data_IF_247931536347
#
_entry.id   IF_247931536347
#
_cell.length_a   1.000
_cell.length_b   1.000
_cell.length_c   1.000
_cell.angle_alpha   90.00
_cell.angle_beta   90.00
_cell.angle_gamma   90.00
#
_symmetry.space_group_name_H-M   'P 1'
#
loop_
_entity.id
_entity.type
_entity.pdbx_description
1 polymer ?
#
# COMPACT_ATOMS: atom_id res chain seq x y z
N UNK A 1 52.97 2.42 -0.26
CA UNK A 1 52.16 2.74 1.66
C UNK A 1 51.47 3.29 1.85
N UNK A 2 51.43 4.88 1.09
CA UNK A 2 50.58 6.04 1.05
C UNK A 2 48.68 5.34 0.68
N UNK A 3 49.08 4.41 -0.42
CA UNK A 3 47.73 3.99 -0.68
C UNK A 3 46.64 2.99 -0.30
N UNK A 4 47.21 1.86 0.52
CA UNK A 4 47.01 1.46 1.11
C UNK A 4 45.63 2.67 2.26
N UNK A 5 46.60 3.16 3.05
CA UNK A 5 45.66 4.07 4.06
C UNK A 5 44.44 5.20 3.24
N UNK A 6 44.53 5.12 2.17
CA UNK A 6 43.78 6.13 1.41
C UNK A 6 42.38 5.02 1.05
N UNK A 7 42.45 3.67 1.00
CA UNK A 7 41.22 2.50 1.06
C UNK A 7 40.64 2.29 2.30
N UNK A 8 41.57 2.24 3.47
CA UNK A 8 40.79 2.32 4.41
C UNK A 8 40.22 3.09 4.97
N UNK A 9 40.68 4.68 4.78
CA UNK A 9 39.72 6.14 5.03
C UNK A 9 38.59 5.71 4.35
N UNK A 10 38.15 5.31 2.99
CA UNK A 10 37.62 5.57 2.55
C UNK A 10 36.06 4.31 2.65
N UNK A 11 36.93 3.55 2.79
CA UNK A 11 36.02 2.18 3.86
C UNK A 11 35.38 2.60 5.03
N UNK A 12 36.03 3.47 5.80
CA UNK A 12 35.88 3.85 7.15
C UNK A 12 34.24 4.76 6.85
N UNK A 13 35.01 5.77 6.01
CA UNK A 13 33.47 7.00 5.87
C UNK A 13 32.17 6.56 5.32
N UNK A 14 32.57 5.24 4.37
CA UNK A 14 31.24 4.36 3.55
C UNK A 14 30.39 3.79 4.93
N UNK A 15 31.19 3.28 5.81
CA UNK A 15 30.53 2.75 7.38
C UNK A 15 29.60 3.41 7.76
N UNK A 16 30.78 4.83 8.39
CA UNK A 16 29.82 5.42 9.02
C UNK A 16 28.51 6.42 8.29
N UNK A 17 28.65 6.25 7.19
CA UNK A 17 27.23 6.83 6.35
C UNK A 17 26.02 5.93 6.53
N UNK A 18 26.40 3.97 6.43
CA UNK A 18 25.72 3.39 6.57
C UNK A 18 25.03 3.16 7.94
N UNK A 19 25.68 3.84 8.63
CA UNK A 19 24.89 4.10 10.60
C UNK A 19 24.00 5.81 10.87
N UNK A 20 24.88 5.98 9.73
CA UNK A 20 23.93 7.25 10.05
C UNK A 20 22.79 7.70 9.19
N UNK A 21 21.97 6.35 9.42
CA UNK A 21 20.42 6.21 9.03
C UNK A 21 19.69 6.79 9.94
N UNK A 22 19.15 7.98 9.44
CA UNK A 22 17.97 8.80 10.50
C UNK A 22 17.24 7.66 11.03
N UNK A 23 17.72 7.19 12.31
CA UNK A 23 16.84 6.17 13.05
C UNK A 23 15.41 6.94 13.66
N UNK A 24 14.25 7.41 12.54
CA UNK A 24 13.68 7.62 13.22
C UNK A 24 12.59 7.04 14.01
N UNK A 25 12.31 7.95 15.51
CA UNK A 25 11.81 7.52 16.45
C UNK A 25 10.74 7.13 16.52
N UNK A 26 10.22 5.84 16.75
CA UNK A 26 8.82 5.64 16.58
C UNK A 26 8.23 6.16 17.58
N UNK A 27 7.49 7.64 17.67
CA UNK A 27 7.07 8.59 18.30
C UNK A 27 5.91 7.66 19.09
N UNK A 28 6.21 6.99 20.45
CA UNK A 28 4.83 6.44 21.20
C UNK A 28 4.17 7.99 21.66
N UNK A 29 3.60 7.72 21.41
CA UNK A 29 2.47 9.45 21.95
C UNK A 29 2.41 9.20 23.14
N UNK A 30 2.24 10.10 24.22
CA UNK A 30 2.17 9.96 25.26
C UNK A 30 0.34 9.77 25.27
N UNK A 31 0.20 8.86 26.05
CA UNK A 31 -1.29 8.47 26.25
C UNK A 31 -1.88 10.01 27.30
N UNK A 32 -3.03 10.05 27.73
CA UNK A 32 -3.73 10.88 28.26
C UNK A 32 -3.89 12.46 27.51
N UNK A 33 -4.89 12.71 26.50
CA UNK A 33 -5.91 13.27 26.87
C UNK A 33 -7.53 13.29 25.90
N UNK A 34 -8.43 13.03 26.01
CA UNK A 34 -9.54 12.81 24.88
C UNK A 34 -9.41 13.80 24.37
N UNK A 35 -8.53 13.70 22.92
CA UNK A 35 -8.70 14.46 21.74
C UNK A 35 -9.51 13.76 21.23
N UNK A 36 -10.88 14.13 21.24
CA UNK A 36 -11.64 13.21 20.09
C UNK A 36 -11.22 13.39 18.33
N UNK A 37 -10.22 12.41 18.32
CA UNK A 37 -10.19 12.59 16.65
C UNK A 37 -11.14 12.10 16.07
N UNK A 38 -12.08 12.91 15.80
CA UNK A 38 -12.86 13.05 14.78
C UNK A 38 -11.99 12.24 13.64
N UNK A 39 -11.93 10.74 14.03
CA UNK A 39 -11.54 9.37 12.44
C UNK A 39 -12.77 9.74 11.78
N UNK A 40 -12.54 10.85 10.53
CA UNK A 40 -13.91 11.08 10.16
C UNK A 40 -14.37 9.45 9.59
N UNK A 41 -15.35 9.46 10.22
CA UNK A 41 -16.07 8.54 10.22
C UNK A 41 -17.51 8.31 8.54
N UNK A 42 -16.74 8.68 7.87
CA UNK A 42 -16.64 8.69 6.49
C UNK A 42 -15.88 7.34 5.92
N UNK A 43 -14.88 7.53 6.36
CA UNK A 43 -13.79 6.91 6.10
C UNK A 43 -14.03 5.45 6.54
N UNK A 44 -13.68 5.15 7.64
CA UNK A 44 -14.13 3.73 8.38
C UNK A 44 -15.72 2.99 7.59
N UNK A 45 -16.30 3.78 7.74
CA UNK A 45 -17.63 3.44 6.99
C UNK A 45 -17.21 2.73 5.21
N UNK A 46 -16.17 3.54 4.47
CA UNK A 46 -15.98 3.30 3.00
C UNK A 46 -15.19 1.96 2.99
N UNK A 47 -14.08 1.68 3.82
CA UNK A 47 -13.75 0.38 4.17
C UNK A 47 -14.46 -0.69 4.52
N UNK A 48 -15.41 -0.18 5.55
CA UNK A 48 -16.07 -1.14 5.72
C UNK A 48 -16.92 -1.69 5.05
N UNK A 49 -17.38 -0.96 3.92
CA UNK A 49 -18.33 -1.14 2.43
C UNK A 49 -17.85 -1.87 1.64
N UNK A 50 -16.45 -2.25 1.76
CA UNK A 50 -15.33 -3.11 0.74
C UNK A 50 -15.24 -4.68 1.71
N UNK A 51 -15.65 -4.60 2.79
CA UNK A 51 -16.33 -6.08 3.58
C UNK A 51 -17.02 -7.00 2.38
N UNK A 52 -18.19 -6.46 1.93
CA UNK A 52 -18.49 -7.28 0.61
C UNK A 52 -18.01 -7.47 -0.38
N UNK A 53 -16.63 -6.87 -0.41
CA UNK A 53 -16.30 -8.17 -1.44
C UNK A 53 -15.04 -9.04 -0.75
N UNK A 54 -15.27 -9.42 0.23
CA UNK A 54 -14.74 -10.78 0.89
C UNK A 54 -15.67 -12.00 -0.05
N UNK A 55 -15.00 -13.06 -0.26
CA UNK A 55 -15.15 -13.80 -1.10
C UNK A 55 -15.49 -13.50 -2.47
N UNK A 56 -15.89 -12.32 -3.05
CA UNK A 56 -16.12 -12.41 -4.40
C UNK A 56 -14.83 -12.78 -5.32
N UNK A 57 -15.73 -13.57 -6.10
CA UNK A 57 -14.80 -15.13 -7.00
C UNK A 57 -14.79 -14.19 -8.41
N UNK A 58 -13.82 -14.35 -9.12
CA UNK A 58 -13.79 -13.87 -10.50
C UNK A 58 -15.03 -14.57 -11.67
N UNK A 59 -15.76 -13.66 -12.37
CA UNK A 59 -16.99 -13.31 -12.96
C UNK A 59 -18.31 -13.16 -12.16
N UNK A 60 -17.68 -12.81 -11.05
CA UNK A 60 -18.95 -12.50 -9.58
C UNK A 60 -19.30 -10.73 -10.54
N UNK A 61 -20.40 -10.59 -9.64
CA UNK A 61 -20.98 -8.92 -9.82
C UNK A 61 -21.49 -8.56 -8.63
N UNK A 62 -20.86 -7.43 -7.83
CA UNK A 62 -21.39 -7.50 -6.61
C UNK A 62 -21.02 -5.96 -6.62
N UNK A 63 -22.37 -5.21 -5.99
CA UNK A 63 -22.16 -3.94 -5.72
C UNK A 63 -21.23 -3.09 -5.30
N UNK A 64 -20.11 -2.42 -5.65
CA UNK A 64 -19.22 -2.03 -5.14
C UNK A 64 -17.99 -1.81 -5.54
N UNK A 65 -17.86 -2.97 -6.45
CA UNK A 65 -16.83 -3.40 -7.35
C UNK A 65 -16.37 -2.52 -8.10
N UNK A 66 -16.85 -1.54 -8.50
CA UNK A 66 -16.32 -0.43 -9.98
C UNK A 66 -15.89 0.71 -8.36
N UNK A 67 -16.14 0.86 -7.26
CA UNK A 67 -14.78 1.53 -6.72
C UNK A 67 -14.31 1.06 -6.01
N UNK A 68 -14.40 0.15 -6.23
CA UNK A 68 -12.72 -1.05 -5.77
C UNK A 68 -11.65 -0.48 -6.97
N UNK A 69 -12.19 -0.90 -8.16
CA UNK A 69 -11.76 -0.11 -9.51
C UNK A 69 -11.00 1.25 -9.90
N UNK A 70 -12.14 2.03 -9.20
CA UNK A 70 -11.61 3.27 -8.78
C UNK A 70 -10.52 3.79 -8.43
N UNK A 71 -10.45 2.62 -7.18
CA UNK A 71 -9.11 2.73 -6.16
C UNK A 71 -7.77 2.56 -6.70
N UNK A 72 -7.78 1.18 -7.29
CA UNK A 72 -6.69 0.95 -8.46
C UNK A 72 -6.39 1.81 -9.15
N UNK A 73 -7.17 2.09 -9.98
CA UNK A 73 -6.73 3.48 -10.60
C UNK A 73 -6.06 4.70 -10.24
N UNK A 74 -6.69 4.96 -8.88
CA UNK A 74 -6.07 6.28 -8.61
C UNK A 74 -4.15 6.01 -8.21
N UNK A 75 -4.45 4.59 -7.65
CA UNK A 75 -2.80 4.70 -7.49
C UNK A 75 -2.01 4.25 -8.43
N UNK A 76 -2.87 4.31 -9.61
CA UNK A 76 -1.60 3.14 -10.84
C UNK A 76 -1.81 2.33 -11.98
N UNK A 77 -2.23 1.14 -10.52
CA UNK A 77 -2.34 -0.19 -10.70
C UNK A 77 -3.38 -0.55 -11.67
N UNK A 78 -4.25 0.39 -12.54
CA UNK A 78 -5.52 0.21 -13.04
C UNK A 78 -5.67 1.52 -14.15
N UNK A 79 -4.53 1.68 -15.00
CA UNK A 79 -4.92 2.93 -15.80
C UNK A 79 -6.20 2.57 -16.79
N UNK A 80 -7.20 3.35 -15.97
CA UNK A 80 -8.30 3.51 -17.17
C UNK A 80 -8.66 4.93 -17.55
N UNK A 81 -8.62 4.75 -18.88
CA UNK A 81 -8.93 6.20 -19.83
C UNK A 81 -10.26 7.00 -19.03
N UNK A 82 -10.86 6.10 -18.53
CA UNK A 82 -12.68 6.21 -17.95
C UNK A 82 -13.00 5.86 -16.89
N UNK A 83 -12.84 6.24 -15.65
CA UNK A 83 -13.67 5.98 -14.40
C UNK A 83 -15.07 5.53 -14.67
N UNK A 84 -15.88 6.37 -15.51
CA UNK A 84 -16.98 6.38 -15.75
C UNK A 84 -18.04 5.48 -15.99
N UNK A 85 -17.23 4.89 -16.55
CA UNK A 85 -18.07 3.59 -17.65
C UNK A 85 -17.74 1.99 -16.32
N UNK A 86 -17.17 1.88 -15.61
CA UNK A 86 -16.96 0.85 -14.40
C UNK A 86 -17.87 -0.05 -14.36
N UNK A 87 -18.09 -1.00 -14.73
CA UNK A 87 -18.68 -2.42 -13.98
C UNK A 87 -18.38 -2.96 -12.72
N UNK A 88 -19.46 -3.19 -12.34
CA UNK A 88 -19.67 -3.88 -10.91
C UNK A 88 -19.19 -5.96 -10.99
N UNK A 89 -18.58 -6.06 -12.46
CA UNK A 89 -18.06 -7.24 -12.66
C UNK A 89 -17.11 -7.48 -12.20
N UNK A 90 -16.67 -8.36 -11.40
CA UNK A 90 -15.05 -8.86 -11.07
C UNK A 90 -14.56 -9.40 -12.57
N UNK A 91 -13.73 -8.98 -13.03
CA UNK A 91 -13.81 -9.17 -14.74
C UNK A 91 -11.97 -10.00 -14.36
N UNK A 92 -11.44 -10.70 -15.63
CA UNK A 92 -9.67 -11.23 -15.52
C UNK A 92 -8.74 -10.04 -15.16
N UNK A 93 -9.36 -8.16 -15.97
CA UNK A 93 -8.12 -7.51 -15.69
C UNK A 93 -8.13 -6.99 -14.24
N UNK A 94 -9.37 -7.04 -13.26
CA UNK A 94 -9.16 -6.79 -12.08
C UNK A 94 -8.67 -7.80 -11.15
N UNK A 95 -8.72 -9.16 -11.63
CA UNK A 95 -8.20 -10.55 -10.91
C UNK A 95 -6.27 -10.45 -11.32
N UNK A 96 -6.31 -9.91 -12.43
CA UNK A 96 -4.67 -9.27 -12.53
C UNK A 96 -3.77 -8.62 -11.60
N UNK A 97 -4.82 -7.36 -11.37
CA UNK A 97 -4.47 -6.40 -10.78
C UNK A 97 -4.50 -6.41 -8.90
N UNK A 98 -5.34 -7.28 -8.70
CA UNK A 98 -5.47 -7.56 -6.91
C UNK A 98 -4.56 -8.74 -6.88
N UNK A 99 -4.25 -9.52 -7.70
CA UNK A 99 -2.36 -10.73 -7.70
C UNK A 99 -1.66 -9.90 -7.46
N UNK A 100 -1.11 -9.18 -8.37
CA UNK A 100 -0.22 -8.08 -8.63
C UNK A 100 -0.05 -6.72 -7.26
N UNK A 101 -0.91 -6.62 -7.18
CA UNK A 101 -0.72 -5.70 -5.50
C UNK A 101 -0.69 -6.79 -4.44
N UNK A 102 -1.28 -7.77 -4.23
CA UNK A 102 -0.87 -8.71 -3.26
C UNK A 102 0.37 -8.83 -3.42
N UNK A 103 0.64 -9.56 -4.43
CA UNK A 103 1.95 -9.81 -4.47
C UNK A 103 3.45 -8.43 -4.20
N UNK A 104 3.09 -7.48 -4.73
CA UNK A 104 3.34 -6.42 -3.82
C UNK A 104 3.61 -6.00 -2.66
N UNK A 105 2.47 -6.13 -2.07
CA UNK A 105 2.14 -6.39 -0.42
C UNK A 105 2.66 -7.44 0.17
N UNK A 106 3.42 -8.69 -0.34
CA UNK A 106 4.25 -9.66 0.47
C UNK A 106 2.49 -10.26 0.91
N UNK A 107 1.19 -9.96 0.51
CA UNK A 107 -0.09 -10.83 0.94
C UNK A 107 -0.60 -11.61 0.28
N UNK A 108 0.38 -12.14 -0.79
CA UNK A 108 -0.26 -13.22 -2.21
C UNK A 108 -0.33 -14.48 -0.84
N UNK A 109 -1.15 -15.27 -1.08
CA UNK A 109 -1.08 -16.09 -0.25
C UNK A 109 -1.23 -17.12 -1.65
N UNK A 110 0.00 -18.08 -1.30
CA UNK A 110 -0.30 -19.53 -2.62
C UNK A 110 -1.10 -20.04 -1.86
N UNK A 111 -2.25 -20.36 -3.35
CA UNK A 111 -3.25 -21.08 -2.87
C UNK A 111 -3.53 -21.75 -4.17
#
# INVERSE_FOLDING_TARGET
MIQFFSYYSLLISFSFLCLSRPSSPARISPDSSSTVIAVDSYNTTTWHEFTRLLDAEKGSQVSGMSELKKYFNRFGYLPLPDTNNLTDVFDTQLESVVLAYQANLGTARDR
#
